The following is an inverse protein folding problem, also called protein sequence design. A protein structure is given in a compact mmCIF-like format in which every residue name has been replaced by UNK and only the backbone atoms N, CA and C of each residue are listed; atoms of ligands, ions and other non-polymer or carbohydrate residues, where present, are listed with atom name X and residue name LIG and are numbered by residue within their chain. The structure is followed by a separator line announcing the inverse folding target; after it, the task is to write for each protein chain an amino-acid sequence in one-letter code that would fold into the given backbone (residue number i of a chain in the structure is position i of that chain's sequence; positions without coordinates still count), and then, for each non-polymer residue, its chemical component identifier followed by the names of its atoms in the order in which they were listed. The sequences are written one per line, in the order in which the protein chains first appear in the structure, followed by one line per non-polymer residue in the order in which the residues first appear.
data_IF_444442126519
#
_entry.id   IF_444442126519
#
_cell.length_a   1.000
_cell.length_b   1.000
_cell.length_c   1.000
_cell.angle_alpha   90.00
_cell.angle_beta   90.00
_cell.angle_gamma   90.00
#
_symmetry.space_group_name_H-M   'P 1'
#
loop_
_entity.id
_entity.type
_entity.pdbx_description
1 polymer ?
#
# COMPACT_ATOMS: atom_id res chain seq x y z
N UNK A 1 21.61 -4.44 11.71
CA UNK A 1 20.97 -3.76 10.25
C UNK A 1 19.97 -4.57 9.35
N UNK A 2 18.79 -4.58 9.70
CA UNK A 2 17.61 -6.13 9.93
C UNK A 2 16.71 -5.17 9.68
N UNK A 3 15.50 -5.19 9.22
CA UNK A 3 15.95 -5.40 7.49
C UNK A 3 14.21 -5.54 7.22
N UNK A 4 13.80 -3.19 6.36
CA UNK A 4 13.10 -2.87 6.54
C UNK A 4 12.24 -3.20 5.53
N UNK A 5 13.03 -4.03 4.08
CA UNK A 5 12.70 -5.15 3.38
C UNK A 5 11.53 -5.94 3.74
N UNK A 6 12.14 -6.92 4.88
CA UNK A 6 11.35 -8.07 4.59
C UNK A 6 9.86 -7.81 5.74
N UNK A 7 9.60 -6.74 6.25
CA UNK A 7 8.55 -6.45 6.86
C UNK A 7 7.35 -6.23 5.62
N UNK A 8 7.91 -5.40 4.57
CA UNK A 8 6.63 -4.86 3.14
C UNK A 8 6.66 -6.24 2.52
N UNK A 9 7.63 -7.04 1.94
CA UNK A 9 7.70 -8.40 1.50
C UNK A 9 6.68 -8.94 2.02
N UNK A 10 6.63 -9.46 3.41
CA UNK A 10 5.51 -10.14 4.34
C UNK A 10 4.45 -9.48 4.04
N UNK A 11 3.83 -8.41 3.82
CA UNK A 11 2.68 -8.27 3.95
C UNK A 11 2.07 -7.84 2.54
N UNK A 12 2.77 -7.85 1.50
CA UNK A 12 3.05 -8.03 0.40
C UNK A 12 2.57 -9.33 -0.18
N UNK A 13 3.42 -10.41 0.12
CA UNK A 13 2.74 -11.83 0.09
C UNK A 13 2.43 -12.61 0.85
N UNK A 14 2.16 -12.13 2.12
CA UNK A 14 1.67 -13.44 2.82
C UNK A 14 0.36 -12.62 3.93
N UNK A 15 -0.47 -11.69 3.33
CA UNK A 15 -1.75 -11.55 3.94
C UNK A 15 -2.75 -12.19 4.00
N UNK A 16 -3.35 -12.34 5.09
CA UNK A 16 -4.41 -13.65 5.50
C UNK A 16 -5.21 -13.77 4.18
N UNK A 17 -5.79 -12.66 3.50
CA UNK A 17 -6.74 -12.29 2.41
C UNK A 17 -6.24 -12.34 1.26
N UNK A 18 -5.07 -12.89 1.10
CA UNK A 18 -4.38 -13.69 -0.35
C UNK A 18 -3.20 -13.37 -0.82
N UNK A 19 -2.81 -12.06 -0.37
CA UNK A 19 -1.82 -10.78 -0.74
C UNK A 19 -1.92 -10.17 -1.84
N UNK A 20 -1.61 -9.16 -2.41
CA UNK A 20 -1.66 -8.27 -3.21
C UNK A 20 -0.86 -8.10 -4.47
N UNK A 21 -1.50 -7.84 -5.81
CA UNK A 21 -0.68 -8.30 -6.65
C UNK A 21 0.22 -7.21 -7.13
N UNK A 22 0.13 -5.79 -6.66
CA UNK A 22 0.75 -4.87 -6.44
C UNK A 22 0.38 -3.64 -5.36
N UNK A 23 1.83 -2.79 -4.93
CA UNK A 23 1.47 -2.01 -4.36
C UNK A 23 2.61 -0.54 -4.45
N UNK A 24 2.17 0.57 -4.96
CA UNK A 24 2.52 1.43 -5.86
C UNK A 24 2.30 2.72 -4.65
N UNK A 25 3.52 2.95 -4.30
CA UNK A 25 4.23 4.76 -3.35
C UNK A 25 4.02 5.70 -4.12
N UNK A 26 3.03 6.50 -3.98
CA UNK A 26 3.62 7.81 -5.24
C UNK A 26 4.11 9.05 -4.01
N UNK A 27 4.93 9.70 -4.05
CA UNK A 27 5.81 10.91 -3.38
C UNK A 27 5.76 11.88 -4.29
N UNK A 28 4.81 13.18 -4.43
CA UNK A 28 5.48 14.59 -4.92
C UNK A 28 5.98 15.45 -3.85
N UNK A 29 6.60 16.12 -4.12
CA UNK A 29 7.73 16.55 -2.86
C UNK A 29 7.14 18.28 -3.02
N UNK A 30 7.07 18.46 -4.34
CA UNK A 30 6.46 19.95 -4.27
C UNK A 30 4.91 20.32 -4.16
N UNK A 31 4.27 19.49 -3.79
CA UNK A 31 2.85 19.39 -2.99
C UNK A 31 2.90 18.76 -1.68
N UNK A 32 3.64 18.13 -1.37
CA UNK A 32 4.12 16.90 -0.11
C UNK A 32 3.31 15.55 -0.47
N UNK A 33 2.77 15.32 -1.33
CA UNK A 33 1.35 14.50 -1.41
C UNK A 33 2.70 13.52 -0.96
N UNK A 34 1.35 12.35 -0.30
CA UNK A 34 2.10 10.68 0.03
C UNK A 34 1.05 10.34 -0.07
N UNK A 35 1.33 8.95 -0.90
CA UNK A 35 -0.26 8.13 -1.04
C UNK A 35 0.42 6.68 -1.55
N UNK A 36 -0.03 5.43 -1.30
CA UNK A 36 -0.12 4.23 -1.33
C UNK A 36 -1.36 3.89 -1.95
N UNK A 37 -1.15 2.66 -3.04
CA UNK A 37 -2.06 2.54 -4.08
C UNK A 37 -2.06 1.43 -4.06
N UNK A 38 -2.98 0.06 -3.69
CA UNK A 38 -3.01 -1.22 -3.37
C UNK A 38 -3.90 -1.80 -4.12
N UNK A 39 -3.42 -2.69 -5.06
CA UNK A 39 -3.78 -3.45 -6.00
C UNK A 39 -3.83 -5.09 -5.70
N UNK A 40 -5.58 -5.08 -5.04
CA UNK A 40 -5.47 -6.47 -4.23
C UNK A 40 -5.59 -7.69 -5.60
N UNK A 41 -6.47 -7.55 -6.41
CA UNK A 41 -6.73 -8.16 -7.51
C UNK A 41 -7.35 -7.93 -8.77
N UNK A 42 -6.87 -7.94 -9.96
CA UNK A 42 -7.47 -8.26 -11.50
C UNK A 42 -7.42 -8.81 -12.29
N UNK A 43 -8.21 -9.68 -11.49
CA UNK A 43 -8.95 -11.20 -12.66
C UNK A 43 -10.03 -11.09 -13.07
N UNK A 44 -10.87 -10.07 -12.69
CA UNK A 44 -12.11 -9.63 -13.43
C UNK A 44 -12.09 -8.46 -14.09
N UNK A 45 -10.79 -7.59 -14.43
CA UNK A 45 -10.46 -6.52 -14.89
C UNK A 45 -10.14 -5.39 -14.17
N UNK A 46 -9.60 -4.07 -14.58
CA UNK A 46 -9.04 -3.32 -14.16
C UNK A 46 -9.97 -3.23 -12.53
N UNK A 47 -8.25 -2.82 -11.70
CA UNK A 47 -9.19 -2.56 -10.09
C UNK A 47 -9.84 -1.15 -10.68
N UNK A 48 -10.66 -1.21 -9.51
CA UNK A 48 -11.83 0.07 -8.73
C UNK A 48 -11.61 0.51 -7.52
N UNK A 49 -11.33 1.50 -7.10
CA UNK A 49 -11.26 1.66 -5.26
C UNK A 49 -11.15 3.35 -5.04
N UNK A 50 -12.10 3.50 -3.72
CA UNK A 50 -11.93 5.12 -3.42
C UNK A 50 -10.31 5.66 -2.96
N UNK A 51 -10.74 6.45 -2.88
CA UNK A 51 -8.80 7.42 -2.49
C UNK A 51 -9.52 7.98 -1.15
N UNK A 52 -8.82 7.31 -0.44
CA UNK A 52 -8.98 8.11 1.56
C UNK A 52 -7.91 9.09 1.62
N UNK A 53 -7.91 10.20 1.80
CA UNK A 53 -7.66 11.47 1.94
C UNK A 53 -7.23 11.57 3.98
N UNK A 54 -6.68 10.98 5.04
CA UNK A 54 -6.75 10.50 6.09
C UNK A 54 -5.54 10.93 6.85
N UNK A 55 -5.35 11.58 7.89
CA UNK A 55 -3.72 12.17 8.71
C UNK A 55 -3.54 11.05 9.46
N UNK A 56 -2.93 9.79 9.08
CA UNK A 56 -2.07 8.35 10.05
C UNK A 56 -0.98 8.78 10.47
N UNK A 57 -1.21 8.28 11.96
CA UNK A 57 0.08 9.09 12.72
C UNK A 57 1.73 8.60 12.01
N UNK A 58 1.31 7.79 11.19
CA UNK A 58 2.76 7.11 10.74
C UNK A 58 2.65 6.58 9.52
N UNK A 59 3.85 6.40 8.48
CA UNK A 59 3.80 5.75 6.90
C UNK A 59 3.03 4.32 7.24
N UNK A 60 3.70 3.56 8.18
CA UNK A 60 3.22 2.41 8.06
C UNK A 60 1.82 1.91 8.44
N UNK A 61 0.95 2.69 9.34
CA UNK A 61 -0.57 2.89 9.46
C UNK A 61 -1.19 3.25 8.16
N UNK A 62 -0.69 4.39 7.03
CA UNK A 62 -1.01 4.36 6.05
C UNK A 62 -1.10 3.27 5.17
N UNK A 63 0.53 2.66 5.35
CA UNK A 63 0.30 1.56 4.07
C UNK A 63 -0.92 0.03 4.78
N UNK A 64 -0.64 -0.10 6.02
CA UNK A 64 -1.45 -1.49 6.65
C UNK A 64 -3.20 -1.27 6.32
N UNK A 65 -3.67 -0.26 6.09
CA UNK A 65 -4.54 0.11 6.12
C UNK A 65 -4.95 0.48 4.43
N UNK A 66 -4.14 0.62 3.66
CA UNK A 66 -4.29 0.51 2.03
C UNK A 66 -4.58 -1.15 1.87
N UNK A 67 -3.86 -1.90 2.88
CA UNK A 67 -3.47 -3.32 2.50
C UNK A 67 -4.95 -4.33 3.14
#
# INVERSE_FOLDING_TARGET
MTDVTDGVLHTLFHSDQGGHEQVVICQDRATGLKAVIALHNTALGPGLGGTRFYPYATEAEAVADAL
#
